data_IF_372025837292
#
_entry.id   IF_372025837292
#
_cell.length_a   1.000
_cell.length_b   1.000
_cell.length_c   1.000
_cell.angle_alpha   90.00
_cell.angle_beta   90.00
_cell.angle_gamma   90.00
#
_symmetry.space_group_name_H-M   'P 1'
#
loop_
_entity.id
_entity.type
_entity.pdbx_description
1 polymer ?
#
# COMPACT_ATOMS: atom_id res chain seq x y z
N UNK A 1 -3.12 25.37 -6.44
CA UNK A 1 -3.92 24.32 -5.85
C UNK A 1 -5.15 24.57 -5.85
N UNK A 2 -5.55 25.67 -5.40
CA UNK A 2 -6.91 25.80 -4.93
C UNK A 2 -7.45 25.87 -6.10
N UNK A 3 -7.55 26.36 -7.39
CA UNK A 3 -8.46 26.30 -8.42
C UNK A 3 -7.90 25.28 -9.25
N UNK A 4 -7.47 24.48 -8.73
CA UNK A 4 -6.69 23.13 -9.65
C UNK A 4 -8.09 21.79 -9.11
N UNK A 5 -7.99 21.42 -7.59
CA UNK A 5 -9.09 21.01 -6.54
C UNK A 5 -10.54 21.37 -6.86
N UNK A 6 -10.61 22.70 -7.34
CA UNK A 6 -12.11 23.16 -7.67
C UNK A 6 -12.50 22.36 -9.16
N UNK A 7 -11.28 22.51 -10.55
CA UNK A 7 -11.73 21.71 -11.36
C UNK A 7 -11.97 20.62 -10.99
N UNK A 8 -10.81 19.75 -10.75
CA UNK A 8 -11.12 18.34 -10.51
C UNK A 8 -12.13 17.89 -9.68
N UNK A 9 -12.73 18.27 -8.74
CA UNK A 9 -14.37 18.24 -8.12
C UNK A 9 -15.58 18.44 -9.08
N UNK A 10 -15.15 19.66 -9.81
CA UNK A 10 -16.53 20.06 -11.20
C UNK A 10 -16.49 18.66 -11.73
N UNK A 11 -15.07 18.29 -12.49
CA UNK A 11 -14.75 17.12 -12.87
C UNK A 11 -15.80 16.17 -12.24
N UNK A 12 -15.48 15.49 -11.24
CA UNK A 12 -15.83 14.60 -10.62
C UNK A 12 -17.16 14.65 -10.32
N UNK A 13 -18.14 15.32 -10.37
CA UNK A 13 -19.65 15.86 -10.30
C UNK A 13 -19.96 15.39 -11.53
N UNK A 14 -19.77 15.77 -12.96
CA UNK A 14 -19.98 15.58 -14.32
C UNK A 14 -19.60 14.13 -14.44
N UNK A 15 -18.69 13.18 -14.33
CA UNK A 15 -18.81 12.44 -14.20
C UNK A 15 -19.44 11.11 -13.20
N UNK A 16 -19.92 11.52 -12.17
CA UNK A 16 -21.03 10.80 -11.14
C UNK A 16 -22.08 10.83 -11.66
N UNK A 17 -22.42 12.39 -12.19
CA UNK A 17 -24.09 12.45 -13.07
C UNK A 17 -24.19 11.66 -14.66
N UNK A 18 -22.85 11.66 -14.77
CA UNK A 18 -23.06 10.53 -16.08
C UNK A 18 -22.99 8.81 -15.81
N UNK A 19 -22.18 8.85 -14.51
CA UNK A 19 -22.38 7.43 -13.96
C UNK A 19 -23.67 7.05 -13.41
N UNK A 20 -24.75 8.10 -13.28
CA UNK A 20 -25.75 7.69 -12.80
C UNK A 20 -26.38 7.67 -13.34
N UNK A 21 -26.92 8.53 -15.15
CA UNK A 21 -28.05 8.27 -16.21
C UNK A 21 -27.72 6.83 -16.63
N UNK A 22 -26.19 6.33 -16.93
CA UNK A 22 -26.44 5.18 -17.10
C UNK A 22 -26.58 4.15 -16.03
N UNK A 23 -26.82 4.18 -14.79
CA UNK A 23 -26.88 2.99 -13.75
C UNK A 23 -28.80 3.16 -13.66
N UNK A 24 -29.38 4.22 -13.77
CA UNK A 24 -30.78 4.57 -14.02
C UNK A 24 -31.39 3.24 -15.19
N UNK A 25 -30.56 3.45 -16.37
CA UNK A 25 -31.32 2.38 -17.14
C UNK A 25 -31.50 1.01 -16.81
N UNK A 26 -30.63 0.66 -15.47
CA UNK A 26 -31.20 -0.75 -14.73
C UNK A 26 -32.62 -0.36 -13.52
N UNK A 27 -33.29 -0.74 -13.77
CA UNK A 27 -34.94 -0.99 -13.22
C UNK A 27 -35.25 -1.45 -12.62
N UNK A 28 -36.20 -1.63 -11.20
CA UNK A 28 -37.20 -2.63 -10.99
C UNK A 28 -38.50 -2.29 -11.94
N UNK A 29 -39.53 -3.34 -12.39
CA UNK A 29 -40.11 -3.03 -13.32
C UNK A 29 -41.31 -4.04 -11.99
N UNK A 30 -42.62 -3.35 -11.89
CA UNK A 30 -43.86 -4.24 -11.56
C UNK A 30 -43.86 -5.31 -12.54
N UNK A 31 -44.30 -6.17 -12.10
CA UNK A 31 -44.54 -7.40 -13.15
C UNK A 31 -46.28 -7.69 -12.81
N UNK A 32 -46.47 -7.80 -14.21
CA UNK A 32 -47.86 -7.95 -14.13
C UNK A 32 -48.48 -8.46 -15.09
N UNK A 33 -49.88 -9.20 -14.77
CA UNK A 33 -50.71 -10.92 -15.12
C UNK A 33 -51.12 -10.21 -16.60
N UNK A 34 -51.89 -11.58 -17.28
CA UNK A 34 -52.50 -11.36 -18.42
C UNK A 34 -53.80 -10.24 -18.60
N UNK A 35 -54.03 -10.02 -17.55
CA UNK A 35 -55.31 -8.87 -17.21
C UNK A 35 -54.60 -7.69 -16.73
N UNK A 36 -53.03 -7.09 -17.10
CA UNK A 36 -52.78 -6.11 -16.33
C UNK A 36 -52.47 -5.40 -15.00
N UNK A 37 -53.12 -6.62 -14.24
CA UNK A 37 -52.61 -6.06 -12.26
C UNK A 37 -51.47 -6.89 -12.04
N UNK A 38 -51.42 -5.97 -11.01
CA UNK A 38 -49.93 -6.05 -10.74
C UNK A 38 -49.81 -7.44 -9.64
N UNK A 39 -48.77 -8.39 -10.00
CA UNK A 39 -48.47 -9.70 -9.35
C UNK A 39 -48.20 -9.10 -7.74
N UNK A 40 -48.73 -9.79 -6.66
CA UNK A 40 -48.32 -9.97 -5.70
C UNK A 40 -47.86 -11.56 -5.48
N UNK A 41 -46.76 -11.34 -4.52
CA UNK A 41 -46.08 -12.63 -3.59
C UNK A 41 -47.24 -13.28 -2.85
N UNK A 42 -47.36 -14.51 -2.47
CA UNK A 42 -47.88 -15.42 -1.18
C UNK A 42 -48.44 -14.72 0.39
N UNK A 43 -47.68 -13.31 0.64
CA UNK A 43 -47.42 -12.48 1.70
C UNK A 43 -47.92 -11.33 1.55
N UNK A 44 -48.62 -10.67 -0.02
CA UNK A 44 -48.91 -10.07 -0.57
C UNK A 44 -48.49 -8.53 -0.85
N UNK A 45 -46.26 -8.86 -0.77
CA UNK A 45 -45.87 -8.29 -1.75
C UNK A 45 -45.98 -7.56 -3.24
N UNK A 46 -45.79 -6.71 -3.52
CA UNK A 46 -45.83 -6.26 -4.76
C UNK A 46 -44.62 -6.84 -5.59
N UNK A 47 -44.74 -8.33 -6.74
CA UNK A 47 -43.25 -8.39 -6.92
C UNK A 47 -42.74 -7.41 -8.46
N UNK A 48 -41.63 -7.57 -8.50
CA UNK A 48 -40.74 -6.60 -9.29
C UNK A 48 -39.82 -7.19 -9.76
N UNK A 49 -39.83 -6.87 -11.23
CA UNK A 49 -38.46 -7.80 -12.10
C UNK A 49 -37.61 -6.94 -12.47
N UNK A 50 -36.03 -6.84 -12.67
CA UNK A 50 -35.07 -6.47 -12.61
C UNK A 50 -34.94 -5.99 -13.73
N UNK A 51 -35.00 -4.70 -14.77
CA UNK A 51 -35.08 -4.70 -16.35
C UNK A 51 -33.80 -3.99 -16.47
N UNK A 52 -33.05 -3.97 -17.54
CA UNK A 52 -31.62 -3.41 -17.57
C UNK A 52 -31.31 -3.34 -19.02
N UNK A 53 -32.11 -1.86 -19.10
CA UNK A 53 -32.14 -1.48 -20.64
C UNK A 53 -30.56 -0.47 -21.43
N UNK A 54 -29.57 -1.28 -20.41
CA UNK A 54 -28.17 -0.70 -21.44
C UNK A 54 -28.16 -1.77 -22.45
N UNK A 55 -27.26 -0.18 -23.56
CA UNK A 55 -26.84 -1.14 -24.66
C UNK A 55 -25.80 -1.95 -24.21
N UNK A 56 -24.70 -2.32 -24.97
CA UNK A 56 -23.50 -2.68 -24.64
C UNK A 56 -22.79 -1.68 -25.12
N UNK A 57 -22.56 -0.45 -25.43
CA UNK A 57 -21.74 0.96 -25.11
C UNK A 57 -22.24 1.75 -24.10
N UNK A 58 -23.09 1.66 -23.56
CA UNK A 58 -23.60 2.14 -21.72
C UNK A 58 -22.80 1.35 -21.20
N UNK A 59 -22.67 -0.11 -21.27
CA UNK A 59 -21.59 -1.21 -20.13
C UNK A 59 -20.11 -0.31 -20.62
N UNK A 60 -19.89 -0.64 -21.30
CA UNK A 60 -18.55 0.09 -21.76
C UNK A 60 -18.01 1.15 -21.36
N UNK A 61 -19.15 2.08 -21.69
CA UNK A 61 -18.81 3.71 -21.39
C UNK A 61 -18.75 3.33 -19.65
N UNK A 62 -19.94 3.15 -19.00
CA UNK A 62 -19.97 3.02 -17.77
C UNK A 62 -18.92 2.67 -16.73
N UNK A 63 -18.27 1.59 -17.19
CA UNK A 63 -16.42 1.00 -16.85
C UNK A 63 -15.63 2.30 -17.48
N UNK A 64 -15.50 2.53 -18.34
CA UNK A 64 -14.82 3.69 -18.65
C UNK A 64 -15.14 5.06 -17.55
N UNK A 65 -16.43 5.43 -17.43
CA UNK A 65 -16.32 6.76 -16.43
C UNK A 65 -16.22 6.25 -14.87
N UNK A 66 -16.32 4.60 -14.56
CA UNK A 66 -15.83 4.05 -13.14
C UNK A 66 -14.46 4.45 -12.97
N UNK A 67 -13.83 4.07 -14.16
CA UNK A 67 -12.05 4.19 -13.93
C UNK A 67 -11.62 5.47 -13.75
N UNK A 68 -12.38 6.34 -14.21
CA UNK A 68 -12.27 8.07 -14.26
C UNK A 68 -12.52 8.67 -13.24
N UNK A 69 -13.89 8.20 -12.35
CA UNK A 69 -14.04 8.38 -11.26
C UNK A 69 -13.18 8.07 -10.02
N UNK A 70 -12.50 7.09 -10.30
CA UNK A 70 -11.41 6.55 -9.15
C UNK A 70 -10.34 6.94 -9.64
N UNK A 71 -9.95 7.29 -10.78
CA UNK A 71 -8.59 8.25 -10.60
C UNK A 71 -8.41 9.43 -10.08
N UNK A 72 -10.04 10.46 -10.69
CA UNK A 72 -10.56 12.16 -10.11
C UNK A 72 -10.34 11.68 -9.18
N UNK A 73 -10.91 10.83 -8.21
CA UNK A 73 -11.40 10.82 -6.63
C UNK A 73 -9.38 10.47 -5.59
N UNK A 74 -8.79 9.97 -6.61
CA UNK A 74 -7.06 9.29 -5.95
C UNK A 74 -6.61 10.97 -6.43
N UNK A 75 -6.66 11.48 -7.50
CA UNK A 75 -5.88 12.54 -7.61
C UNK A 75 -6.31 13.79 -6.85
N UNK A 76 -7.76 14.19 -6.61
CA UNK A 76 -8.39 15.10 -5.47
C UNK A 76 -7.64 14.97 -4.24
N UNK A 77 -7.60 13.34 -4.23
CA UNK A 77 -7.19 12.99 -2.19
C UNK A 77 -6.00 13.49 -2.50
N UNK A 78 -4.81 13.27 -3.14
CA UNK A 78 -3.58 14.18 -3.31
C UNK A 78 -3.40 15.01 -3.71
N UNK A 79 -4.13 15.66 -4.03
CA UNK A 79 -3.80 17.36 -4.10
C UNK A 79 -4.82 17.97 -2.58
N UNK A 80 -5.07 17.40 -2.42
CA UNK A 80 -6.37 17.51 -0.55
C UNK A 80 -5.45 17.38 0.40
N UNK A 81 -4.32 16.32 0.75
CA UNK A 81 -3.67 16.04 1.42
C UNK A 81 -2.06 16.18 1.86
N UNK A 82 -1.81 16.07 0.16
CA UNK A 82 -0.58 15.74 -0.20
C UNK A 82 -0.18 14.09 0.03
N UNK A 83 -0.71 13.30 0.85
CA UNK A 83 -0.86 11.68 1.22
C UNK A 83 -1.15 10.81 0.12
N UNK A 84 -0.46 9.73 0.50
CA UNK A 84 -0.62 8.81 -0.69
C UNK A 84 -2.11 7.93 0.14
N UNK A 85 -2.71 7.88 -0.75
CA UNK A 85 -4.31 7.05 -0.57
C UNK A 85 -4.08 5.95 -0.21
N UNK A 86 -4.48 5.44 0.76
CA UNK A 86 -4.67 3.96 1.17
C UNK A 86 -5.75 2.76 0.04
N UNK A 87 -5.05 2.20 -0.21
CA UNK A 87 -5.39 0.93 -1.36
C UNK A 87 -6.94 0.36 -0.69
N UNK A 88 -6.48 -0.25 0.28
CA UNK A 88 -7.74 -0.68 1.48
C UNK A 88 -7.47 0.06 2.65
N UNK A 89 -8.17 -0.40 3.57
CA UNK A 89 -8.42 0.25 5.28
C UNK A 89 -7.33 -1.04 5.60
N UNK A 90 -7.65 -2.08 5.20
CA UNK A 90 -6.66 -3.21 5.90
C UNK A 90 -5.16 -3.82 5.34
N UNK A 91 -5.18 -2.90 4.06
CA UNK A 91 -3.56 -2.78 3.33
C UNK A 91 -3.07 -1.45 3.95
N UNK A 92 -3.78 -0.57 4.27
CA UNK A 92 -3.46 0.80 5.20
C UNK A 92 -2.90 0.38 6.44
N UNK A 93 -3.07 -0.53 7.72
CA UNK A 93 -2.72 -1.05 8.22
C UNK A 93 -1.35 -1.65 8.55
N UNK A 94 -1.16 -2.14 7.31
CA UNK A 94 0.18 -2.81 7.07
C UNK A 94 1.41 -1.75 6.48
N UNK A 95 1.19 -0.61 6.32
CA UNK A 95 1.93 0.28 6.00
C UNK A 95 2.59 0.93 7.34
N UNK A 96 3.65 0.95 7.50
CA UNK A 96 4.17 1.97 9.25
C UNK A 96 3.52 3.20 9.11
N UNK A 97 3.27 3.41 10.25
CA UNK A 97 2.36 4.85 10.65
C UNK A 97 2.88 5.79 10.21
N UNK A 98 4.48 5.74 10.63
CA UNK A 98 5.42 6.83 9.80
C UNK A 98 5.06 7.21 8.45
N UNK A 99 5.51 6.04 7.35
CA UNK A 99 4.77 6.38 5.91
C UNK A 99 3.39 6.51 5.67
N UNK A 100 2.65 6.42 6.86
CA UNK A 100 1.07 6.82 6.28
C UNK A 100 0.87 8.15 6.64
N UNK A 101 1.84 8.94 7.42
CA UNK A 101 1.29 10.07 7.69
C UNK A 101 2.28 11.34 6.80
N UNK A 102 3.38 10.52 6.40
CA UNK A 102 4.35 12.09 5.32
C UNK A 102 3.20 11.96 4.46
N UNK A 103 3.93 13.76 4.26
CA UNK A 103 3.07 14.39 2.68
C UNK A 103 4.19 13.87 1.65
N UNK A 104 3.53 13.32 0.69
CA UNK A 104 4.11 12.87 -0.90
C UNK A 104 4.60 14.89 -0.92
N UNK A 105 4.07 15.57 -0.95
CA UNK A 105 5.14 16.57 -1.12
C UNK A 105 6.06 17.16 -0.26
N UNK A 106 6.44 16.43 0.70
CA UNK A 106 7.96 16.98 1.72
C UNK A 106 8.68 15.72 1.59
N UNK A 107 8.49 14.92 0.10
CA UNK A 107 9.70 13.74 0.17
C UNK A 107 10.85 14.41 -0.56
N UNK A 108 10.95 15.77 -1.26
CA UNK A 108 12.20 16.67 -1.36
C UNK A 108 12.90 16.96 0.36
N UNK A 109 12.20 17.44 0.94
CA UNK A 109 12.44 17.43 2.25
C UNK A 109 12.65 16.73 3.30
N UNK A 110 12.00 15.82 3.25
CA UNK A 110 12.82 14.01 3.97
C UNK A 110 13.91 13.43 3.31
N UNK A 111 14.26 13.72 1.66
CA UNK A 111 15.24 13.11 1.22
C UNK A 111 16.10 14.12 1.53
N UNK A 112 16.07 15.27 1.99
CA UNK A 112 17.09 16.60 2.40
C UNK A 112 17.23 16.09 3.59
N UNK A 113 16.17 15.75 4.43
CA UNK A 113 16.22 16.27 6.17
C UNK A 113 16.85 14.37 6.40
N UNK A 114 16.42 13.30 5.41
CA UNK A 114 17.81 12.14 5.57
C UNK A 114 18.80 12.49 5.09
N UNK A 115 18.99 13.17 4.87
CA UNK A 115 20.74 13.53 3.72
C UNK A 115 21.23 14.26 4.69
N UNK A 116 20.97 15.46 5.45
CA UNK A 116 20.84 16.06 6.59
C UNK A 116 21.27 15.66 8.26
N UNK A 117 20.44 14.09 8.52
CA UNK A 117 20.71 13.82 9.74
C UNK A 117 21.84 12.34 9.44
N UNK A 118 21.82 12.18 7.99
CA UNK A 118 22.87 11.07 7.72
C UNK A 118 23.79 11.52 7.52
N UNK A 119 24.45 12.16 6.51
CA UNK A 119 25.68 12.81 6.41
C UNK A 119 26.40 14.53 7.16
N UNK A 120 25.18 15.20 7.50
CA UNK A 120 25.57 15.94 8.25
C UNK A 120 25.82 16.10 9.67
N UNK A 121 24.85 15.30 10.59
CA UNK A 121 25.33 15.47 11.68
C UNK A 121 26.99 15.28 12.61
N UNK A 122 27.54 16.13 13.08
CA UNK A 122 28.79 15.55 13.75
C UNK A 122 28.53 14.50 14.52
N UNK A 123 29.29 13.44 14.34
CA UNK A 123 29.06 12.28 15.78
C UNK A 123 28.50 12.34 17.00
N UNK A 124 29.15 14.10 17.48
CA UNK A 124 29.13 13.97 18.79
C UNK A 124 27.80 13.83 19.24
N UNK A 125 26.34 14.07 18.84
CA UNK A 125 24.99 13.92 19.70
C UNK A 125 24.01 12.66 19.17
N UNK A 126 24.78 11.68 18.86
CA UNK A 126 24.26 10.34 19.38
C UNK A 126 23.56 9.96 21.21
N UNK A 127 22.41 10.20 20.94
CA UNK A 127 21.91 9.86 22.19
C UNK A 127 22.35 8.43 22.38
N UNK A 128 22.32 8.04 24.02
CA UNK A 128 22.88 6.97 25.12
C UNK A 128 22.00 5.73 24.20
N UNK A 129 20.59 6.14 24.23
CA UNK A 129 20.03 4.76 23.58
C UNK A 129 20.59 4.58 22.18
N UNK A 130 21.11 5.45 21.04
CA UNK A 130 21.03 4.90 19.83
C UNK A 130 22.62 4.59 19.89
N UNK A 131 23.53 4.76 20.94
CA UNK A 131 24.84 4.06 21.08
C UNK A 131 24.74 2.74 21.52
N UNK A 132 23.65 2.42 22.14
CA UNK A 132 23.84 1.39 23.01
C UNK A 132 22.69 0.06 21.53
N UNK A 133 21.99 0.62 20.84
CA UNK A 133 21.26 0.10 19.55
C UNK A 133 22.81 -0.20 18.45
N UNK A 134 23.41 0.67 18.40
CA UNK A 134 24.81 0.32 17.45
C UNK A 134 25.52 -0.77 17.69
N UNK A 135 25.84 -0.44 18.86
CA UNK A 135 26.67 -2.08 20.05
C UNK A 135 25.51 -3.31 19.50
N UNK A 136 24.10 -3.26 19.96
CA UNK A 136 23.77 -4.20 19.25
C UNK A 136 23.94 -5.02 17.99
N UNK A 137 23.40 -3.93 17.45
CA UNK A 137 23.94 -4.20 16.04
C UNK A 137 24.77 -4.98 15.60
N UNK A 138 25.93 -4.14 15.97
CA UNK A 138 27.83 -4.69 16.20
C UNK A 138 27.99 -5.57 16.03
N UNK A 139 27.26 -6.44 17.47
CA UNK A 139 27.19 -7.79 18.24
C UNK A 139 27.06 -8.78 17.62
N UNK A 140 25.01 -8.11 16.59
CA UNK A 140 24.67 -9.17 15.89
C UNK A 140 25.59 -9.49 14.69
N UNK A 141 25.80 -8.31 13.93
CA UNK A 141 26.86 -8.55 12.93
C UNK A 141 27.95 -9.46 13.00
N UNK A 142 28.79 -9.25 14.23
CA UNK A 142 29.72 -10.65 14.19
C UNK A 142 29.36 -12.03 14.49
N UNK A 143 28.34 -12.35 15.17
CA UNK A 143 27.47 -13.33 14.96
C UNK A 143 27.13 -14.43 13.64
N UNK A 144 27.58 -13.18 12.75
CA UNK A 144 27.04 -13.32 11.07
C UNK A 144 28.91 -14.17 10.57
N UNK A 145 28.12 -15.05 9.88
CA UNK A 145 29.55 -15.45 8.96
C UNK A 145 29.74 -14.22 7.63
N UNK A 146 31.01 -14.57 6.81
CA UNK A 146 31.16 -13.56 6.17
C UNK A 146 30.03 -13.34 4.81
N UNK A 147 29.59 -14.28 4.21
CA UNK A 147 28.42 -14.87 3.73
C UNK A 147 27.37 -14.20 4.09
N UNK A 148 26.90 -14.43 5.73
CA UNK A 148 25.70 -14.16 5.91
C UNK A 148 25.76 -12.86 6.16
N UNK A 149 27.05 -11.93 6.24
CA UNK A 149 26.75 -10.36 6.55
C UNK A 149 26.84 -9.88 5.52
N UNK A 150 27.23 -10.23 4.11
CA UNK A 150 27.29 -9.56 3.05
C UNK A 150 25.39 -9.65 2.44
N UNK A 151 25.34 -10.87 2.75
CA UNK A 151 23.80 -11.07 2.07
C UNK A 151 22.75 -10.08 3.22
N UNK A 152 23.17 -10.00 4.68
CA UNK A 152 22.27 -9.10 5.61
C UNK A 152 22.45 -7.58 5.30
N UNK A 153 23.81 -7.20 4.74
CA UNK A 153 23.75 -5.30 4.45
C UNK A 153 23.27 -5.70 2.88
N UNK A 154 23.24 -6.84 2.15
CA UNK A 154 22.21 -6.07 0.54
C UNK A 154 21.11 -5.81 0.66
N UNK A 155 20.41 -6.92 1.69
CA UNK A 155 19.19 -6.93 2.21
C UNK A 155 18.68 -5.55 2.87
N UNK A 156 19.15 -5.11 3.88
CA UNK A 156 19.17 -4.22 5.08
C UNK A 156 19.70 -3.33 4.56
N UNK A 157 20.75 -2.59 4.24
CA UNK A 157 21.35 -1.41 3.87
C UNK A 157 21.30 -1.13 2.42
N UNK A 158 21.11 -1.74 1.46
CA UNK A 158 21.25 -1.69 0.06
C UNK A 158 19.63 -1.85 -0.58
N UNK A 159 18.86 -2.42 0.50
CA UNK A 159 17.46 -2.60 0.01
C UNK A 159 16.76 -3.52 -1.20
N UNK A 160 17.68 -4.57 -1.21
CA UNK A 160 17.99 -5.25 -2.53
C UNK A 160 16.73 -6.62 -2.58
N UNK A 161 16.12 -6.69 -3.25
CA UNK A 161 15.21 -7.62 -3.45
C UNK A 161 16.13 -9.34 -3.19
N UNK A 162 15.27 -10.66 -2.71
CA UNK A 162 16.26 -11.81 -2.69
C UNK A 162 16.66 -12.19 -4.23
N UNK A 163 16.07 -12.14 -4.91
CA UNK A 163 16.64 -12.33 -6.40
C UNK A 163 17.57 -11.36 -6.41
N UNK A 164 17.77 -9.99 -6.71
CA UNK A 164 18.94 -8.88 -7.07
C UNK A 164 20.56 -9.56 -6.45
N UNK A 165 20.06 -10.03 -4.65
CA UNK A 165 20.84 -10.10 -3.62
C UNK A 165 21.28 -11.29 -4.52
N UNK A 166 20.75 -12.66 -4.87
CA UNK A 166 21.08 -13.63 -5.60
C UNK A 166 22.14 -13.48 -6.70
N UNK A 167 21.65 -12.67 -7.61
CA UNK A 167 22.19 -12.07 -8.40
C UNK A 167 23.97 -11.53 -8.35
N UNK A 168 23.49 -10.88 -7.49
CA UNK A 168 24.92 -9.93 -7.01
C UNK A 168 25.56 -10.84 -6.27
N UNK A 169 25.42 -12.26 -5.21
CA UNK A 169 26.29 -12.88 -4.80
C UNK A 169 26.48 -14.28 -5.74
N UNK A 170 26.17 -14.33 -6.76
CA UNK A 170 26.37 -15.54 -7.75
C UNK A 170 25.47 -17.05 -6.90
N UNK A 171 24.60 -16.73 -6.37
CA UNK A 171 24.18 -18.04 -5.94
C UNK A 171 22.74 -17.89 -6.16
N UNK A 172 22.30 -19.06 -5.64
CA UNK A 172 20.51 -19.87 -6.50
C UNK A 172 19.78 -19.20 -5.29
N UNK A 173 18.40 -17.84 -5.58
CA UNK A 173 17.53 -17.60 -5.16
C UNK A 173 17.14 -18.53 -3.92
N UNK A 174 16.78 -20.19 -4.04
CA UNK A 174 16.74 -20.76 -2.61
C UNK A 174 17.70 -20.69 -1.50
N UNK A 175 18.87 -20.32 -1.80
CA UNK A 175 19.96 -20.46 -1.30
C UNK A 175 20.16 -19.06 -0.35
N UNK A 176 19.80 -17.71 -0.65
CA UNK A 176 19.38 -16.55 -0.41
C UNK A 176 18.07 -16.73 0.76
N UNK A 177 17.31 -17.20 0.47
CA UNK A 177 16.18 -18.01 1.15
C UNK A 177 16.52 -18.67 2.82
N UNK A 178 16.99 -19.40 2.80
CA UNK A 178 17.70 -20.40 3.26
C UNK A 178 18.93 -19.73 4.48
N UNK A 179 19.94 -18.98 3.65
CA UNK A 179 20.48 -18.19 4.97
C UNK A 179 19.88 -17.04 5.36
N UNK A 180 19.06 -16.10 5.08
CA UNK A 180 18.27 -15.53 5.32
C UNK A 180 17.43 -15.63 6.68
N UNK A 181 16.87 -16.90 6.49
CA UNK A 181 16.08 -17.58 7.75
C UNK A 181 17.03 -17.77 8.51
N UNK A 182 18.49 -18.04 8.13
CA UNK A 182 19.56 -18.88 9.21
C UNK A 182 19.76 -17.62 10.16
N UNK A 183 19.82 -16.57 9.63
CA UNK A 183 20.48 -15.03 9.91
C UNK A 183 19.28 -14.50 10.85
N UNK A 184 18.42 -14.53 10.46
CA UNK A 184 16.92 -14.90 11.26
C UNK A 184 16.80 -15.43 12.68
N UNK A 185 17.24 -16.58 12.56
CA UNK A 185 17.49 -17.38 13.67
C UNK A 185 18.66 -16.98 14.85
N UNK A 186 19.60 -16.64 13.98
CA UNK A 186 20.72 -15.87 14.93
C UNK A 186 20.42 -14.77 15.74
N UNK A 187 19.83 -13.73 14.86
CA UNK A 187 19.16 -12.70 15.91
C UNK A 187 18.08 -12.84 16.71
N UNK A 188 16.98 -13.52 16.41
CA UNK A 188 16.61 -14.17 17.73
C UNK A 188 17.31 -14.37 18.78
N UNK A 189 17.81 -15.45 18.38
CA UNK A 189 18.69 -16.07 19.57
C UNK A 189 19.31 -15.41 20.41
N UNK A 190 20.25 -13.99 20.04
CA UNK A 190 20.86 -12.95 20.53
C UNK A 190 19.35 -12.27 21.26
N UNK A 191 18.54 -12.21 20.48
CA UNK A 191 17.67 -11.42 22.14
C UNK A 191 16.76 -12.29 22.55
N UNK A 192 17.02 -13.71 22.34
CA UNK A 192 16.04 -14.59 23.74
C UNK A 192 17.28 -14.45 24.50
N UNK A 193 18.31 -15.25 24.11
CA UNK A 193 19.63 -15.28 25.21
C UNK A 193 20.83 -14.58 25.79
N UNK A 194 21.17 -13.19 24.81
CA UNK A 194 21.61 -12.47 24.91
C UNK A 194 23.21 -13.02 24.50
N UNK A 195 24.01 -12.26 24.46
CA UNK A 195 25.53 -12.68 23.43
C UNK A 195 26.29 -13.57 24.53
N UNK A 196 25.47 -14.59 24.45
CA UNK A 196 26.35 -15.82 25.21
C UNK A 196 27.67 -16.21 24.26
N UNK A 197 28.86 -15.51 24.19
CA UNK A 197 29.79 -16.50 23.74
C UNK A 197 29.72 -18.43 24.02
N UNK A 198 29.96 -18.83 23.17
CA UNK A 198 29.86 -20.41 23.67
C UNK A 198 31.23 -20.47 24.35
N UNK A 199 31.13 -20.44 25.16
CA UNK A 199 32.57 -20.69 25.70
C UNK A 199 33.07 -22.45 25.62
N UNK A 200 34.00 -22.49 24.47
CA UNK A 200 34.68 -23.79 24.13
C UNK A 200 36.06 -23.22 23.53
#
# INVERSE_FOLDING_TARGET
>A
MDKLVEEYKGDLKELKKLHKKILTKRYQAPVRDKAGKQVVNKKGDKVFRLVDDRTPQDIADQKTIAEAISTTEYALFWLETGREKPFDEEQAQKIPKHRRMISVADIEQMSYQVYLQNVEEPVERMSEEKREMLLQVTEIESLLSGKELELFHLINQELLTYGEAASRMGIAVGTVKSMSQRIKNKIEKYFEYGHQIQLF
#
